data_IF_261116421394
#
_entry.id   IF_261116421394
#
_cell.length_a   1.000
_cell.length_b   1.000
_cell.length_c   1.000
_cell.angle_alpha   90.00
_cell.angle_beta   90.00
_cell.angle_gamma   90.00
#
_symmetry.space_group_name_H-M   'P 1'
#
loop_
_entity.id
_entity.type
_entity.pdbx_description
1 polymer ?
#
# COMPACT_ATOMS: atom_id res chain seq x y z
N UNK A 1 0.79 -14.97 -2.30
CA UNK A 1 0.86 -14.92 -3.19
C UNK A 1 -0.03 -14.07 -4.01
N UNK A 2 -1.23 -14.81 -4.00
CA UNK A 2 -2.43 -14.46 -4.91
C UNK A 2 -3.36 -13.11 -4.98
N UNK A 3 -3.15 -12.86 -3.21
CA UNK A 3 -3.31 -11.73 -2.64
C UNK A 3 -2.29 -10.27 -3.19
N UNK A 4 -1.09 -10.66 -3.12
CA UNK A 4 -0.27 -9.82 -3.73
C UNK A 4 -0.32 -9.45 -5.10
N UNK A 5 -0.57 -10.24 -5.71
CA UNK A 5 -0.85 -10.24 -7.35
C UNK A 5 -2.27 -9.59 -7.52
N UNK A 6 -3.49 -9.63 -6.89
CA UNK A 6 -4.71 -9.38 -6.80
C UNK A 6 -4.61 -7.84 -6.22
N UNK A 7 -4.11 -6.90 -5.49
CA UNK A 7 -3.59 -5.99 -4.70
C UNK A 7 -2.79 -5.28 -6.03
N UNK A 8 -1.74 -5.64 -7.21
CA UNK A 8 -0.66 -5.52 -7.78
C UNK A 8 -1.77 -4.79 -8.76
N UNK A 9 -2.72 -5.68 -9.40
CA UNK A 9 -3.62 -5.68 -10.14
C UNK A 9 -4.69 -4.63 -10.16
N UNK A 10 -5.39 -4.19 -9.14
CA UNK A 10 -6.32 -3.31 -8.32
C UNK A 10 -5.41 -2.34 -8.47
N UNK A 11 -4.39 -1.76 -8.32
CA UNK A 11 -3.17 -0.78 -7.78
C UNK A 11 -3.26 -0.18 -9.53
N UNK A 12 -2.63 -1.41 -10.73
CA UNK A 12 -2.66 -1.11 -11.84
C UNK A 12 -3.62 -0.41 -12.73
N UNK A 13 -5.00 -0.92 -12.42
CA UNK A 13 -6.27 -0.36 -12.84
C UNK A 13 -6.49 0.91 -12.48
N UNK A 14 -6.36 0.95 -11.03
CA UNK A 14 -6.60 2.54 -10.40
C UNK A 14 -5.53 3.83 -11.10
N UNK A 15 -4.46 3.05 -11.19
CA UNK A 15 -3.21 4.24 -12.02
C UNK A 15 -3.52 4.74 -13.33
N UNK A 16 -4.23 2.89 -14.01
CA UNK A 16 -4.72 3.59 -15.50
C UNK A 16 -5.41 4.37 -15.82
N UNK A 17 -6.30 4.29 -14.95
CA UNK A 17 -7.85 5.02 -14.85
C UNK A 17 -7.79 6.82 -14.36
N UNK A 18 -6.38 6.78 -13.70
CA UNK A 18 -5.62 8.17 -13.06
C UNK A 18 -4.92 9.07 -14.27
N UNK A 19 -4.73 8.11 -15.57
CA UNK A 19 -3.87 8.56 -16.09
C UNK A 19 -1.83 8.34 -15.63
N UNK A 20 -1.59 7.65 -14.90
CA UNK A 20 -0.42 7.42 -13.98
C UNK A 20 0.47 6.60 -14.75
N UNK A 21 0.07 5.93 -16.11
CA UNK A 21 0.54 4.53 -16.42
C UNK A 21 0.92 4.96 -17.82
N UNK A 22 1.99 4.91 -18.83
CA UNK A 22 2.06 5.56 -19.44
C UNK A 22 2.06 3.98 -20.90
N UNK A 23 1.28 3.95 -22.08
CA UNK A 23 1.17 3.07 -22.98
C UNK A 23 2.95 2.59 -23.24
N UNK A 24 3.15 0.88 -23.04
CA UNK A 24 4.04 0.46 -23.44
C UNK A 24 4.19 -0.26 -25.03
N UNK A 25 4.95 -0.80 -25.75
CA UNK A 25 5.17 -0.92 -26.99
C UNK A 25 5.50 -2.92 -26.47
N UNK A 26 5.80 -3.47 -25.68
CA UNK A 26 6.47 -4.39 -25.18
C UNK A 26 5.69 -5.64 -24.41
N UNK A 27 4.25 -4.68 -24.33
CA UNK A 27 3.10 -5.59 -23.36
C UNK A 27 3.82 -5.53 -21.22
N UNK A 28 4.37 -4.28 -21.76
CA UNK A 28 4.75 -4.19 -20.09
C UNK A 28 4.10 -3.21 -19.47
N UNK A 29 4.38 -2.62 -18.49
CA UNK A 29 3.26 -1.56 -18.08
C UNK A 29 3.65 -0.60 -17.38
N UNK A 30 4.44 0.47 -17.93
CA UNK A 30 5.50 1.53 -17.52
C UNK A 30 5.02 2.40 -16.60
N UNK A 31 4.98 2.65 -15.16
CA UNK A 31 4.31 3.64 -14.60
C UNK A 31 4.97 5.07 -15.25
N UNK A 32 4.47 5.79 -14.85
CA UNK A 32 4.96 7.43 -14.58
C UNK A 32 5.35 7.62 -13.75
N UNK A 33 6.83 8.63 -13.29
CA UNK A 33 6.95 9.31 -12.33
C UNK A 33 5.79 9.18 -10.79
N UNK A 34 4.90 10.19 -11.66
CA UNK A 34 3.97 9.96 -10.44
C UNK A 34 3.05 9.24 -10.33
N UNK A 35 2.86 8.31 -11.08
CA UNK A 35 2.26 6.91 -11.07
C UNK A 35 3.28 5.73 -9.82
N UNK A 36 4.35 6.23 -10.20
CA UNK A 36 5.26 5.27 -9.36
C UNK A 36 5.23 5.80 -7.88
N UNK A 37 5.52 7.51 -7.50
CA UNK A 37 5.15 7.82 -6.40
C UNK A 37 4.18 7.75 -5.62
N UNK A 38 3.01 7.37 -6.47
CA UNK A 38 1.61 7.44 -5.85
C UNK A 38 1.47 5.74 -5.74
N UNK A 39 1.94 4.52 -6.49
CA UNK A 39 2.09 3.53 -5.81
C UNK A 39 2.75 3.31 -4.57
N UNK A 40 4.58 4.19 -4.50
CA UNK A 40 4.74 4.19 -2.95
C UNK A 40 4.33 3.98 -2.02
N UNK A 41 3.49 5.42 -2.24
CA UNK A 41 2.79 5.79 -1.06
C UNK A 41 1.61 4.84 -0.37
N UNK A 42 1.07 4.75 -1.39
CA UNK A 42 -0.07 3.66 -1.20
C UNK A 42 0.64 1.97 -0.81
N UNK A 43 1.73 1.69 -1.10
CA UNK A 43 1.77 0.31 -0.39
C UNK A 43 2.78 1.09 0.87
N UNK A 44 2.82 2.38 1.50
CA UNK A 44 3.87 2.47 2.94
C UNK A 44 1.92 2.37 3.32
N UNK A 45 1.33 3.23 2.89
CA UNK A 45 0.02 3.44 3.71
C UNK A 45 -0.15 1.56 3.98
N UNK A 46 -0.67 0.84 2.88
CA UNK A 46 -1.08 -0.85 3.32
C UNK A 46 -0.28 -1.47 4.10
N UNK A 47 0.96 -1.35 3.89
CA UNK A 47 1.67 -2.00 4.85
C UNK A 47 1.87 -1.08 6.43
N UNK A 48 1.56 -0.18 6.66
CA UNK A 48 1.44 0.57 8.17
C UNK A 48 0.26 0.01 8.92
N UNK A 49 -1.27 0.26 7.93
CA UNK A 49 -2.28 -0.20 7.87
C UNK A 49 -2.09 -1.79 8.82
N UNK A 50 -1.58 -2.49 7.95
CA UNK A 50 -1.31 -3.97 8.40
C UNK A 50 -0.88 -4.09 9.28
N UNK A 51 0.22 -3.09 10.38
CA UNK A 51 0.68 -3.12 11.47
C UNK A 51 0.12 -2.86 12.39
N UNK A 52 -0.63 -1.81 11.82
CA UNK A 52 -1.86 -1.21 13.14
C UNK A 52 -2.80 -2.44 13.72
N UNK A 53 -3.10 -3.17 12.13
CA UNK A 53 -4.67 -3.96 12.46
C UNK A 53 -4.16 -5.29 13.52
N UNK A 54 -2.81 -5.24 12.97
CA UNK A 54 -2.55 -6.67 13.56
C UNK A 54 -1.57 -6.83 14.86
N UNK A 55 -1.10 -5.79 15.12
CA UNK A 55 -0.49 -5.49 16.57
C UNK A 55 -1.42 -4.65 17.41
N UNK A 56 -2.27 -4.06 16.87
CA UNK A 56 -3.18 -2.82 17.96
C UNK A 56 -4.77 -3.46 17.94
N UNK A 57 -5.48 -3.70 16.98
CA UNK A 57 -6.14 -4.57 16.90
C UNK A 57 -6.22 -5.95 17.09
N UNK A 58 -5.44 -6.50 17.06
CA UNK A 58 -5.36 -8.29 17.10
C UNK A 58 -6.12 -8.63 15.76
N UNK A 59 -5.88 -8.28 14.72
CA UNK A 59 -6.70 -8.77 13.49
C UNK A 59 -5.47 -9.89 12.74
N UNK A 60 -6.22 -11.34 12.17
CA UNK A 60 -5.87 -11.95 12.15
C UNK A 60 -4.88 -11.93 10.86
N UNK A 61 -3.51 -12.38 10.92
CA UNK A 61 -2.45 -11.78 9.53
C UNK A 61 -2.76 -12.75 8.60
N UNK A 62 -3.82 -13.88 8.27
CA UNK A 62 -4.58 -13.90 7.30
C UNK A 62 -5.28 -13.00 7.21
N UNK A 63 -6.20 -12.24 7.63
CA UNK A 63 -7.41 -11.24 7.23
C UNK A 63 -6.70 -9.98 7.16
N UNK A 64 -5.46 -9.64 7.59
CA UNK A 64 -4.96 -7.84 7.37
C UNK A 64 -5.01 -7.42 5.96
N UNK A 65 -4.05 -8.06 5.38
CA UNK A 65 -3.78 -7.83 3.96
C UNK A 65 -5.47 -7.57 3.12
N UNK A 66 -6.48 -8.00 3.36
CA UNK A 66 -7.08 -7.40 2.60
C UNK A 66 -8.01 -6.72 3.56
N UNK A 67 -8.09 -6.91 4.69
CA UNK A 67 -8.59 -5.13 5.10
C UNK A 67 -7.90 -3.87 5.43
N UNK A 68 -6.46 -3.92 5.26
CA UNK A 68 -5.51 -3.08 5.01
C UNK A 68 -6.09 -2.74 3.50
N UNK A 69 -6.44 -3.23 2.63
CA UNK A 69 -6.46 -2.65 1.39
C UNK A 69 -8.04 -2.05 1.51
N UNK A 70 -9.05 -2.31 1.93
CA UNK A 70 -9.99 -1.78 1.92
C UNK A 70 -9.92 -0.11 2.52
N UNK A 71 -8.80 -0.31 3.30
CA UNK A 71 -8.53 1.42 4.37
C UNK A 71 -7.86 2.10 3.74
N UNK A 72 -6.72 1.79 3.14
CA UNK A 72 -5.43 2.48 2.52
C UNK A 72 -6.33 3.27 1.50
N UNK A 73 -7.14 3.73 0.93
CA UNK A 73 -7.54 4.26 -0.13
C UNK A 73 -7.88 5.73 1.00
N UNK A 74 -9.00 5.30 2.12
CA UNK A 74 -9.66 6.01 3.07
C UNK A 74 -8.96 6.79 3.89
N UNK A 75 -7.66 5.98 4.38
CA UNK A 75 -7.09 7.28 5.27
C UNK A 75 -5.90 8.35 4.89
N UNK A 76 -6.26 9.47 5.04
CA UNK A 76 -5.48 10.46 4.65
C UNK A 76 -3.93 11.12 5.09
N UNK A 77 -3.43 11.40 3.77
CA UNK A 77 -1.94 11.63 4.38
C UNK A 77 -1.83 11.67 5.96
N UNK A 78 -2.36 12.96 6.31
CA UNK A 78 -2.20 13.62 7.88
C UNK A 78 -2.31 12.25 8.97
N UNK A 79 -3.41 11.68 8.92
CA UNK A 79 -3.77 10.39 9.63
C UNK A 79 -2.70 9.31 9.12
N UNK A 80 -2.36 8.95 8.18
CA UNK A 80 -0.91 8.16 8.02
C UNK A 80 0.43 8.71 8.53
N UNK A 81 0.42 9.94 8.58
CA UNK A 81 1.85 10.13 9.62
C UNK A 81 1.75 10.33 10.96
N UNK A 82 0.10 10.67 11.32
CA UNK A 82 0.45 10.23 12.55
C UNK A 82 0.38 8.85 13.28
N UNK A 83 -0.62 7.84 12.52
CA UNK A 83 -0.66 6.57 12.29
C UNK A 83 0.59 6.20 12.81
N UNK A 84 1.98 6.30 11.60
CA UNK A 84 3.21 5.82 11.77
C UNK A 84 3.85 6.62 12.81
N UNK A 85 3.39 7.62 13.54
CA UNK A 85 4.72 8.01 14.62
C UNK A 85 3.95 7.59 15.76
N UNK A 86 2.76 6.98 15.89
CA UNK A 86 2.08 6.74 16.99
C UNK A 86 2.68 5.19 17.09
N UNK A 87 2.53 4.58 15.87
CA UNK A 87 3.21 3.04 16.01
C UNK A 87 4.86 3.52 16.12
N UNK A 88 5.51 4.11 16.69
CA UNK A 88 7.06 3.94 16.39
C UNK A 88 7.59 3.62 14.98
N UNK A 89 7.15 4.47 13.92
CA UNK A 89 7.48 4.64 12.74
C UNK A 89 8.23 2.97 11.95
N UNK A 90 7.44 2.30 11.91
CA UNK A 90 7.47 0.83 11.94
C UNK A 90 8.74 0.18 10.61
N UNK A 91 9.97 -0.57 10.90
CA UNK A 91 10.36 -0.62 9.46
C UNK A 91 9.79 -2.02 8.93
N UNK A 92 9.29 -3.04 9.58
CA UNK A 92 8.75 -3.94 8.78
C UNK A 92 7.37 -4.32 9.17
N UNK A 93 6.47 -4.80 8.43
CA UNK A 93 5.19 -5.49 8.28
C UNK A 93 5.07 -6.87 8.95
N UNK A 94 3.29 -6.97 9.29
CA UNK A 94 3.29 -8.05 10.04
C UNK A 94 3.76 -9.80 9.09
N UNK A 95 3.82 -9.42 8.14
CA UNK A 95 4.65 -10.53 7.10
C UNK A 95 6.14 -10.52 7.00
N UNK A 96 6.98 -9.54 7.55
CA UNK A 96 8.54 -9.37 7.46
C UNK A 96 8.60 -8.55 6.27
N UNK A 97 7.42 -7.85 5.44
CA UNK A 97 7.98 -6.80 4.56
C UNK A 97 8.45 -5.76 4.73
N UNK A 98 9.35 -5.15 4.20
CA UNK A 98 9.85 -3.78 4.16
C UNK A 98 9.01 -2.70 4.44
N UNK A 99 8.93 -1.74 5.07
CA UNK A 99 8.43 -0.75 4.56
C UNK A 99 9.39 0.57 4.85
N UNK A 100 9.27 1.07 3.81
CA UNK A 100 10.04 2.19 3.15
C UNK A 100 9.02 3.64 3.32
N UNK A 101 9.29 4.19 4.62
CA UNK A 101 8.95 5.63 4.57
C UNK A 101 8.98 6.76 3.53
N UNK A 102 7.64 7.33 2.79
CA UNK A 102 7.51 7.66 1.67
C UNK A 102 7.10 9.32 2.00
N UNK A 103 6.30 9.60 3.59
CA UNK A 103 5.77 10.58 3.98
C UNK A 103 7.19 11.41 5.23
#
# INVERSE_FOLDING_TARGET
LKLARSTVSERVRDLKNANFIKPSRNDGIVLSKKGLALARQLTYKHRLIEVFLHKILHIDSKKVHAEAHKLEHAFSDEVIARLAKWLGNPTRGPHGEKIDKVF
#
